data_IF_791594828823
#
_entry.id   IF_791594828823
#
_cell.length_a   1.000
_cell.length_b   1.000
_cell.length_c   1.000
_cell.angle_alpha   90.00
_cell.angle_beta   90.00
_cell.angle_gamma   90.00
#
_symmetry.space_group_name_H-M   'P 1'
#
loop_
_entity.id
_entity.type
_entity.pdbx_description
1 polymer ?
#
# COMPACT_ATOMS: atom_id res chain seq x y z
N UNK A 1 -29.66 39.19 -62.73
CA UNK A 1 -30.54 38.85 -61.55
C UNK A 1 -30.05 37.91 -60.90
N UNK A 2 -29.47 38.26 -59.68
CA UNK A 2 -30.19 38.96 -58.23
C UNK A 2 -30.16 38.08 -57.10
N UNK A 3 -29.85 38.66 -55.93
CA UNK A 3 -30.21 38.03 -54.53
C UNK A 3 -29.74 36.75 -53.88
N UNK A 4 -28.50 37.03 -52.98
CA UNK A 4 -28.23 36.86 -51.78
C UNK A 4 -29.53 35.93 -51.16
N UNK A 5 -28.96 35.13 -50.52
CA UNK A 5 -29.74 34.72 -49.33
C UNK A 5 -28.76 34.30 -47.78
N UNK A 6 -28.31 34.85 -46.98
CA UNK A 6 -27.71 34.60 -45.76
C UNK A 6 -28.00 33.55 -44.49
N UNK A 7 -27.97 32.63 -44.31
CA UNK A 7 -28.75 31.90 -43.18
C UNK A 7 -27.74 31.75 -42.01
N UNK A 8 -27.56 32.54 -40.93
CA UNK A 8 -26.96 32.67 -39.77
C UNK A 8 -27.40 31.38 -39.07
N UNK A 9 -27.29 30.25 -38.36
CA UNK A 9 -27.37 29.68 -37.46
C UNK A 9 -26.37 29.06 -36.63
N UNK A 10 -25.31 30.27 -35.45
CA UNK A 10 -25.66 29.55 -33.81
C UNK A 10 -24.40 28.53 -33.71
N UNK A 11 -23.64 28.78 -32.80
CA UNK A 11 -22.21 27.62 -32.28
C UNK A 11 -23.46 27.16 -31.50
N UNK A 12 -22.97 25.22 -31.44
CA UNK A 12 -22.87 24.94 -30.00
C UNK A 12 -22.92 23.32 -30.20
N UNK A 13 -22.33 22.59 -30.82
CA UNK A 13 -21.83 21.29 -30.70
C UNK A 13 -20.74 20.59 -29.55
N UNK A 14 -21.16 21.14 -28.86
CA UNK A 14 -20.19 20.03 -27.52
C UNK A 14 -20.33 18.66 -27.75
N UNK A 15 -19.31 18.22 -28.86
CA UNK A 15 -18.93 16.80 -29.16
C UNK A 15 -17.90 16.41 -29.43
N UNK A 16 -17.10 15.91 -28.62
CA UNK A 16 -16.55 15.13 -28.40
C UNK A 16 -15.83 14.85 -27.68
N UNK A 17 -15.93 13.41 -26.43
CA UNK A 17 -15.24 12.31 -25.83
C UNK A 17 -14.46 12.14 -26.73
N UNK A 18 -12.94 12.18 -26.13
CA UNK A 18 -11.82 11.60 -26.55
C UNK A 18 -11.12 10.79 -25.41
N UNK A 19 -11.42 9.95 -25.14
CA UNK A 19 -10.57 8.85 -24.27
C UNK A 19 -9.55 9.43 -24.30
N UNK A 20 -8.77 9.91 -23.24
CA UNK A 20 -7.19 9.98 -23.29
C UNK A 20 -7.01 8.32 -22.55
N UNK A 21 -6.48 7.52 -23.39
CA UNK A 21 -5.76 6.57 -22.80
C UNK A 21 -4.79 7.01 -22.80
N UNK A 22 -4.11 6.72 -21.94
CA UNK A 22 -2.39 6.96 -21.76
C UNK A 22 -1.48 6.91 -22.89
N UNK A 23 -1.49 7.67 -23.57
CA UNK A 23 -0.62 6.99 -24.41
C UNK A 23 0.93 7.09 -24.54
N UNK A 24 0.94 5.43 -23.70
CA UNK A 24 2.15 4.71 -23.83
C UNK A 24 3.16 4.88 -25.50
N UNK A 25 2.82 5.57 -26.32
CA UNK A 25 3.08 5.72 -27.59
C UNK A 25 3.62 7.13 -27.69
N UNK A 26 4.41 8.02 -27.25
CA UNK A 26 5.19 9.39 -27.68
C UNK A 26 6.64 9.07 -27.77
N UNK A 27 6.39 9.38 -29.12
CA UNK A 27 8.13 9.86 -29.85
C UNK A 27 8.82 10.65 -29.21
N UNK A 28 10.07 10.01 -29.04
CA UNK A 28 11.12 10.32 -28.13
C UNK A 28 11.79 11.68 -28.74
N UNK A 29 11.17 13.16 -28.00
CA UNK A 29 12.24 14.22 -28.60
C UNK A 29 11.86 14.73 -27.08
N UNK A 30 13.62 15.00 -27.11
CA UNK A 30 14.45 15.99 -26.02
C UNK A 30 13.99 17.23 -25.87
N UNK A 31 12.68 17.54 -25.06
CA UNK A 31 12.58 19.10 -24.31
C UNK A 31 12.83 18.83 -23.19
N UNK A 32 13.45 19.63 -22.65
CA UNK A 32 13.84 20.24 -20.92
C UNK A 32 12.08 20.72 -21.29
N UNK A 33 11.45 19.53 -20.26
CA UNK A 33 10.17 20.31 -19.69
C UNK A 33 10.81 21.00 -18.20
N UNK A 34 10.76 22.88 -18.64
CA UNK A 34 10.35 23.38 -17.51
C UNK A 34 9.48 22.83 -16.68
N UNK A 35 9.67 22.87 -15.53
CA UNK A 35 8.71 22.84 -14.59
C UNK A 35 8.01 23.96 -14.00
N UNK A 36 7.24 23.93 -15.25
CA UNK A 36 5.85 25.44 -14.75
C UNK A 36 5.32 25.12 -13.24
N UNK A 37 5.58 26.42 -12.44
CA UNK A 37 4.77 25.73 -11.08
C UNK A 37 3.40 25.72 -11.14
N UNK A 38 3.36 24.33 -10.58
CA UNK A 38 1.58 23.84 -10.63
C UNK A 38 1.06 24.77 -10.07
N UNK A 39 -0.32 25.44 -10.64
CA UNK A 39 -1.03 26.41 -10.11
C UNK A 39 -1.81 25.67 -9.55
N UNK A 40 -1.95 25.73 -7.66
CA UNK A 40 -2.92 25.59 -6.63
C UNK A 40 -4.04 25.62 -7.36
N UNK A 41 -4.72 24.47 -8.09
CA UNK A 41 -6.31 24.05 -8.32
C UNK A 41 -6.84 24.58 -7.29
N UNK A 42 -7.75 25.37 -7.46
CA UNK A 42 -8.87 25.94 -6.35
C UNK A 42 -9.27 24.58 -5.39
N UNK A 43 -10.03 24.95 -3.81
CA UNK A 43 -10.32 23.53 -3.45
C UNK A 43 -11.76 23.45 -4.25
N UNK A 44 -12.34 22.25 -5.11
CA UNK A 44 -13.26 21.89 -5.20
C UNK A 44 -14.60 21.11 -4.26
N UNK A 45 -14.79 22.28 -3.43
CA UNK A 45 -16.16 22.28 -2.36
C UNK A 45 -16.72 21.50 -2.37
N UNK A 46 -17.38 20.80 -3.84
CA UNK A 46 -18.56 19.82 -4.08
C UNK A 46 -18.02 18.68 -3.92
N UNK A 47 -16.58 18.20 -4.30
CA UNK A 47 -16.08 17.06 -3.93
C UNK A 47 -15.56 16.79 -2.67
N UNK A 48 -15.45 17.83 -2.03
CA UNK A 48 -14.94 17.75 -0.37
C UNK A 48 -16.49 17.25 -0.01
N UNK A 49 -17.70 17.97 -0.11
CA UNK A 49 -18.48 17.59 0.46
C UNK A 49 -19.05 16.29 -0.04
N UNK A 50 -18.79 15.77 -1.11
CA UNK A 50 -19.44 14.63 -1.87
C UNK A 50 -18.86 13.49 -1.02
N UNK A 51 -17.17 13.81 -1.19
CA UNK A 51 -16.43 12.59 0.07
C UNK A 51 -16.76 12.47 1.40
N UNK A 52 -16.89 13.90 1.63
CA UNK A 52 -17.56 13.80 3.66
C UNK A 52 -18.99 12.72 3.60
N UNK A 53 -19.67 13.11 2.58
CA UNK A 53 -21.21 12.41 2.45
C UNK A 53 -21.09 11.49 2.22
N UNK A 54 -20.06 10.71 1.32
CA UNK A 54 -19.54 9.00 1.05
C UNK A 54 -19.03 8.78 2.33
N UNK A 55 -18.40 9.43 3.37
CA UNK A 55 -17.54 8.85 4.27
C UNK A 55 -18.54 8.87 5.22
N UNK A 56 -19.33 9.45 5.79
CA UNK A 56 -20.21 9.58 6.87
C UNK A 56 -21.47 8.24 6.40
N UNK A 57 -21.67 7.84 5.32
CA UNK A 57 -22.72 7.12 4.54
C UNK A 57 -21.88 6.11 4.48
N UNK A 58 -20.63 5.58 4.78
CA UNK A 58 -19.92 4.60 4.58
C UNK A 58 -19.16 4.13 6.32
N UNK A 59 -19.43 5.26 6.88
CA UNK A 59 -19.27 5.58 8.17
C UNK A 59 -21.10 4.31 9.17
N UNK A 60 -21.50 5.22 8.89
CA UNK A 60 -23.32 5.02 9.29
C UNK A 60 -23.83 3.56 8.63
N UNK A 61 -23.28 2.81 7.53
CA UNK A 61 -23.65 1.43 7.79
C UNK A 61 -22.73 0.51 7.85
N UNK A 62 -21.22 0.87 8.85
CA UNK A 62 -20.43 -0.11 9.28
C UNK A 62 -21.01 -0.12 11.10
N UNK A 63 -21.59 0.96 11.84
CA UNK A 63 -21.91 1.24 12.50
C UNK A 63 -23.12 0.99 13.05
N UNK A 64 -24.70 0.99 12.17
CA UNK A 64 -25.64 1.56 12.17
C UNK A 64 -27.43 0.13 12.67
N UNK A 65 -25.91 -0.86 12.52
CA UNK A 65 -26.98 -2.22 12.95
C UNK A 65 -26.30 -3.15 13.70
N UNK A 66 -25.22 -2.59 14.23
CA UNK A 66 -23.54 -3.20 14.94
C UNK A 66 -23.90 -3.10 16.45
N UNK A 67 -24.39 -1.48 16.45
CA UNK A 67 -24.17 -0.53 17.77
C UNK A 67 -24.76 -0.81 18.70
N UNK A 68 -25.98 -1.78 18.89
CA UNK A 68 -27.27 -1.95 19.62
C UNK A 68 -26.05 -3.59 20.44
N UNK A 69 -25.81 -4.23 19.66
CA UNK A 69 -25.19 -5.46 20.05
C UNK A 69 -24.06 -5.37 20.34
N UNK A 70 -23.30 -4.44 19.95
CA UNK A 70 -22.08 -4.10 20.61
C UNK A 70 -21.44 -3.49 22.17
N UNK A 71 -22.99 -2.82 22.54
CA UNK A 71 -23.28 -2.24 23.82
C UNK A 71 -24.27 -2.55 24.64
N UNK A 72 -25.03 -3.78 24.20
CA UNK A 72 -25.85 -4.39 24.94
C UNK A 72 -25.74 -5.98 25.23
N UNK A 73 -25.02 -6.24 26.32
CA UNK A 73 -25.50 -7.41 26.44
C UNK A 73 -26.45 -8.42 26.67
N UNK A 74 -26.64 -9.48 26.51
CA UNK A 74 -27.76 -10.43 26.88
C UNK A 74 -28.46 -10.32 28.15
N UNK A 75 -27.51 -10.03 29.55
CA UNK A 75 -27.31 -9.97 30.93
C UNK A 75 -26.94 -8.62 31.50
N UNK A 76 -26.46 -7.80 30.73
CA UNK A 76 -26.33 -6.13 31.59
C UNK A 76 -25.90 -5.42 30.38
N UNK A 77 -25.48 -3.20 31.05
CA UNK A 77 -25.29 -3.24 29.47
C UNK A 77 -23.44 -3.31 29.83
N UNK A 78 -22.96 -3.51 28.63
CA UNK A 78 -21.79 -3.78 28.66
C UNK A 78 -20.98 -3.92 27.18
N UNK A 79 -20.21 -4.27 26.55
CA UNK A 79 -18.46 -4.35 25.63
C UNK A 79 -19.06 -5.93 24.97
N UNK A 80 -19.62 -5.58 23.68
CA UNK A 80 -19.21 -7.28 22.97
C UNK A 80 -18.44 -7.04 21.70
N UNK A 81 -17.44 -7.75 21.33
CA UNK A 81 -16.85 -7.60 20.43
C UNK A 81 -17.36 -9.05 19.47
N UNK A 82 -17.42 -8.30 17.71
CA UNK A 82 -17.63 -9.25 16.87
C UNK A 82 -16.42 -10.00 16.25
N UNK A 83 -17.12 -10.95 15.25
CA UNK A 83 -15.95 -11.57 14.45
C UNK A 83 -15.18 -13.20 14.88
N UNK A 84 -15.19 -12.99 16.09
CA UNK A 84 -15.30 -14.71 16.81
C UNK A 84 -14.11 -14.47 17.53
N UNK A 85 -13.34 -15.12 17.68
CA UNK A 85 -12.25 -15.42 18.80
C UNK A 85 -11.13 -14.42 18.49
N UNK A 86 -10.72 -14.11 17.67
CA UNK A 86 -9.42 -12.88 17.17
C UNK A 86 -9.58 -11.12 17.77
N UNK A 87 -10.50 -10.81 17.87
CA UNK A 87 -10.90 -9.62 18.35
C UNK A 87 -11.12 -9.42 19.91
N UNK A 88 -11.39 -10.12 20.64
CA UNK A 88 -11.08 -10.76 22.20
C UNK A 88 -10.04 -11.16 22.43
N UNK A 89 -8.91 -11.73 21.59
CA UNK A 89 -7.07 -11.69 21.99
C UNK A 89 -6.68 -10.43 21.48
N UNK A 90 -7.58 -9.20 20.80
CA UNK A 90 -6.72 -8.02 20.29
C UNK A 90 -7.04 -7.27 21.49
N UNK A 91 -8.56 -7.58 22.46
CA UNK A 91 -8.32 -6.65 23.58
C UNK A 91 -7.74 -7.17 24.28
N UNK A 92 -7.24 -9.01 24.72
CA UNK A 92 -6.86 -8.47 25.79
C UNK A 92 -4.95 -7.90 25.97
N UNK A 93 -4.65 -7.86 24.15
CA UNK A 93 -2.92 -7.30 24.16
C UNK A 93 -3.16 -6.16 24.42
N UNK A 94 -4.27 -5.32 24.19
CA UNK A 94 -4.80 -4.14 24.42
C UNK A 94 -4.46 -3.69 25.39
N UNK A 95 -5.25 -4.68 26.37
CA UNK A 95 -5.58 -4.23 27.84
C UNK A 95 -3.92 -4.54 28.06
N UNK A 96 -3.48 -5.34 28.10
CA UNK A 96 -2.14 -5.55 28.73
C UNK A 96 -0.96 -4.25 28.53
N UNK A 97 -1.30 -4.08 27.17
CA UNK A 97 0.06 -2.57 26.57
C UNK A 97 -0.85 -1.67 27.70
N UNK A 98 -1.98 -1.44 27.83
CA UNK A 98 -2.47 0.02 29.25
C UNK A 98 -2.07 -0.05 29.77
N UNK A 99 -2.25 -1.29 30.99
CA UNK A 99 -1.88 -1.58 32.22
C UNK A 99 0.06 -1.70 32.12
N UNK A 100 0.54 -2.25 31.45
CA UNK A 100 1.92 -2.53 31.51
C UNK A 100 2.87 -1.59 30.86
N UNK A 101 2.19 -0.63 29.62
CA UNK A 101 3.31 0.18 29.06
C UNK A 101 3.87 -0.42 28.31
N UNK A 102 3.81 -1.99 28.01
CA UNK A 102 4.72 -2.45 26.58
C UNK A 102 3.78 -3.76 26.01
N UNK A 103 4.75 -4.58 24.80
CA UNK A 103 3.91 -5.19 23.97
C UNK A 103 3.75 -6.62 24.87
N UNK A 104 2.69 -7.24 24.31
CA UNK A 104 2.29 -8.90 24.96
C UNK A 104 3.00 -9.55 24.28
N UNK A 105 4.47 -9.95 24.62
CA UNK A 105 4.79 -10.61 23.67
C UNK A 105 5.22 -12.56 23.90
N UNK A 106 4.98 -12.81 24.89
CA UNK A 106 4.74 -14.17 25.65
C UNK A 106 3.03 -14.24 26.50
N UNK A 107 2.67 -14.79 26.42
CA UNK A 107 0.93 -14.91 27.29
C UNK A 107 1.12 -16.76 27.56
N UNK A 108 1.22 -16.47 29.07
CA UNK A 108 0.73 -18.01 29.53
C UNK A 108 -0.73 -18.41 29.69
N UNK A 109 -1.48 -17.36 29.09
CA UNK A 109 -3.27 -17.63 29.19
C UNK A 109 -3.61 -18.65 27.49
N UNK A 110 -2.21 -18.38 26.62
CA UNK A 110 -1.67 -19.18 25.23
C UNK A 110 -1.74 -20.71 25.70
N UNK A 111 -2.15 -21.89 25.22
CA UNK A 111 -1.62 -23.15 25.44
C UNK A 111 -0.88 -23.53 27.18
N UNK A 112 -2.08 -23.75 27.83
CA UNK A 112 -1.73 -24.26 29.05
C UNK A 112 -1.55 -25.33 29.34
N UNK A 113 -0.48 -25.73 29.97
CA UNK A 113 0.28 -24.82 30.82
C UNK A 113 1.75 -24.17 31.03
N UNK A 114 1.98 -24.11 29.54
CA UNK A 114 3.12 -24.18 29.11
C UNK A 114 3.17 -22.43 28.58
N UNK A 115 1.87 -22.08 28.09
CA UNK A 115 2.62 -20.38 27.66
C UNK A 115 2.43 -20.91 26.20
N UNK A 116 2.18 -19.52 25.12
CA UNK A 116 2.91 -19.53 23.51
C UNK A 116 2.77 -18.22 23.57
N UNK A 117 3.94 -17.87 22.51
CA UNK A 117 4.32 -16.31 21.94
C UNK A 117 3.21 -15.71 21.92
N UNK A 118 2.99 -14.63 21.54
CA UNK A 118 1.89 -13.57 21.06
C UNK A 118 2.30 -13.55 19.64
N UNK A 119 1.85 -13.97 18.38
CA UNK A 119 2.69 -14.26 17.00
C UNK A 119 1.75 -12.98 16.53
N UNK A 120 0.76 -11.81 17.18
CA UNK A 120 0.59 -11.04 16.64
C UNK A 120 1.27 -9.51 16.32
N UNK A 121 1.88 -8.71 15.69
CA UNK A 121 2.23 -7.54 15.31
C UNK A 121 1.73 -6.32 15.53
N UNK A 122 2.85 -5.45 16.79
CA UNK A 122 2.39 -4.83 17.90
C UNK A 122 1.55 -3.79 17.36
N UNK A 123 1.43 -3.33 15.83
CA UNK A 123 1.42 -1.54 15.76
C UNK A 123 -0.33 -1.91 15.38
N UNK A 124 -1.11 -2.50 15.18
CA UNK A 124 -2.66 -2.39 14.87
C UNK A 124 -2.85 -2.11 16.63
N UNK A 125 -2.83 -3.59 17.96
CA UNK A 125 -3.01 -3.27 19.16
C UNK A 125 -2.38 -1.65 19.88
N UNK A 126 -1.35 -1.41 19.24
CA UNK A 126 -0.59 0.13 20.20
C UNK A 126 -1.42 0.87 19.81
N UNK A 127 -2.11 0.76 18.02
CA UNK A 127 -2.84 1.82 17.68
C UNK A 127 -4.28 2.58 18.47
N UNK A 128 -4.89 1.43 18.86
CA UNK A 128 -6.26 0.78 19.87
C UNK A 128 -5.59 1.54 21.12
N UNK A 129 -4.74 0.72 21.75
CA UNK A 129 -4.55 1.27 22.98
C UNK A 129 -4.09 3.18 23.04
N UNK A 130 -3.34 3.50 22.20
CA UNK A 130 -2.66 5.06 22.18
C UNK A 130 -4.13 5.90 22.15
N UNK A 131 -5.00 5.38 21.35
CA UNK A 131 -6.19 5.89 20.54
C UNK A 131 -7.37 6.38 21.88
N UNK A 132 -7.24 4.99 22.89
CA UNK A 132 -8.06 4.88 24.17
C UNK A 132 -7.53 5.64 25.07
N UNK A 133 -6.23 5.67 25.91
CA UNK A 133 -5.30 6.41 26.44
C UNK A 133 -5.33 7.89 26.06
N UNK A 134 -5.54 8.35 24.69
CA UNK A 134 -5.77 9.82 24.08
C UNK A 134 -6.94 10.47 24.12
N UNK A 135 -8.09 9.59 24.32
CA UNK A 135 -9.22 9.78 24.46
C UNK A 135 -10.08 10.13 25.61
N UNK A 136 -9.19 9.46 26.76
CA UNK A 136 -9.74 8.66 27.75
C UNK A 136 -10.50 10.04 29.15
N UNK A 137 -9.89 11.41 28.19
CA UNK A 137 -10.28 12.47 29.34
C UNK A 137 -11.71 12.73 28.88
N UNK A 138 -12.52 11.90 28.04
CA UNK A 138 -13.51 12.21 27.28
C UNK A 138 -14.83 11.17 28.00
N UNK A 139 -14.03 10.32 28.64
CA UNK A 139 -14.89 9.21 29.23
C UNK A 139 -14.91 9.14 31.00
N UNK A 140 -15.99 8.46 31.33
CA UNK A 140 -15.73 8.14 32.80
C UNK A 140 -14.66 7.60 33.52
N UNK A 141 -14.00 6.44 32.42
CA UNK A 141 -12.97 5.61 32.93
C UNK A 141 -11.89 5.54 31.76
N UNK A 142 -10.64 5.31 31.62
CA UNK A 142 -9.67 4.76 30.96
C UNK A 142 -10.15 3.44 30.15
N UNK A 143 -10.87 2.49 31.42
CA UNK A 143 -11.27 1.39 30.59
C UNK A 143 -12.25 1.50 29.53
N UNK A 144 -13.42 2.21 29.67
CA UNK A 144 -14.35 2.59 29.04
C UNK A 144 -14.09 3.14 28.00
N UNK A 145 -12.86 3.87 27.70
CA UNK A 145 -12.47 5.12 26.84
C UNK A 145 -11.71 3.43 25.59
N UNK A 146 -11.09 2.94 26.10
CA UNK A 146 -10.32 2.00 25.36
C UNK A 146 -11.50 0.77 24.71
N UNK A 147 -12.30 0.64 25.56
CA UNK A 147 -13.47 -0.15 24.86
C UNK A 147 -14.09 0.35 24.23
N UNK A 148 -13.99 1.84 23.96
CA UNK A 148 -15.02 2.44 22.39
C UNK A 148 -13.60 2.40 21.53
N UNK A 149 -12.57 2.53 22.02
CA UNK A 149 -11.53 2.42 20.71
C UNK A 149 -11.21 1.26 20.13
N UNK A 150 -11.73 0.22 20.74
CA UNK A 150 -12.16 -1.41 20.57
C UNK A 150 -13.04 -1.50 19.48
N UNK A 151 -14.09 -1.04 19.79
CA UNK A 151 -15.73 -0.62 18.85
C UNK A 151 -15.60 -0.04 17.71
N UNK A 152 -15.11 0.97 17.45
CA UNK A 152 -15.08 2.26 16.78
C UNK A 152 -14.17 2.05 15.54
N UNK A 153 -12.95 1.74 16.09
CA UNK A 153 -11.83 1.77 15.18
C UNK A 153 -11.94 1.58 13.74
N UNK A 154 -11.99 0.10 13.93
CA UNK A 154 -12.30 -1.14 13.00
C UNK A 154 -13.42 0.03 11.83
N UNK A 155 -14.48 0.49 11.97
CA UNK A 155 -15.78 1.07 11.45
C UNK A 155 -14.59 2.41 10.30
N UNK A 156 -14.21 3.12 11.20
CA UNK A 156 -13.31 4.33 11.04
C UNK A 156 -11.82 3.74 10.10
N UNK A 157 -11.62 3.13 10.58
CA UNK A 157 -10.64 2.34 9.46
C UNK A 157 -11.04 1.72 8.04
N UNK A 158 -12.03 1.16 8.09
CA UNK A 158 -13.00 0.88 7.08
C UNK A 158 -13.39 2.10 6.48
N UNK A 159 -14.12 3.01 6.87
CA UNK A 159 -14.64 3.97 6.21
C UNK A 159 -13.71 5.09 5.44
N UNK A 160 -12.13 5.10 6.50
CA UNK A 160 -11.09 6.18 5.58
C UNK A 160 -10.54 5.77 4.47
N UNK A 161 -10.90 4.24 3.89
CA UNK A 161 -10.47 4.08 2.59
C UNK A 161 -11.04 4.24 1.23
N UNK A 162 -12.25 5.42 1.53
CA UNK A 162 -12.42 5.97 0.15
C UNK A 162 -11.62 6.97 -0.07
N UNK A 163 -10.80 8.05 0.78
CA UNK A 163 -10.31 8.65 0.90
C UNK A 163 -8.75 8.29 -0.64
N UNK A 164 -8.03 7.46 -0.50
CA UNK A 164 -6.78 6.42 -1.20
C UNK A 164 -7.89 6.10 -2.44
N UNK A 165 -8.77 5.62 -2.32
CA UNK A 165 -9.71 4.84 -3.77
C UNK A 165 -9.73 5.88 -4.44
N UNK A 166 -10.73 7.24 -3.93
CA UNK A 166 -10.90 8.29 -4.53
C UNK A 166 -9.79 9.08 -5.86
N UNK A 167 -8.33 9.35 -4.63
CA UNK A 167 -6.98 10.13 -5.22
C UNK A 167 -6.53 8.31 -6.01
N UNK A 168 -6.87 7.59 -5.81
CA UNK A 168 -6.54 6.59 -7.40
C UNK A 168 -7.33 6.50 -8.26
N UNK A 169 -8.54 6.55 -8.38
CA UNK A 169 -9.39 6.69 -9.00
C UNK A 169 -9.40 8.25 -9.99
N UNK A 170 -9.39 9.03 -9.09
CA UNK A 170 -8.76 10.61 -9.89
C UNK A 170 -7.95 10.87 -10.17
N UNK A 171 -6.78 10.36 -10.04
CA UNK A 171 -5.42 10.16 -10.77
C UNK A 171 -5.20 10.06 -12.00
N UNK A 172 -5.96 8.29 -12.46
CA UNK A 172 -5.96 7.55 -13.25
C UNK A 172 -6.85 7.63 -14.27
N UNK A 173 -8.53 8.12 -13.94
CA UNK A 173 -9.45 7.97 -15.06
C UNK A 173 -10.23 9.43 -14.44
N UNK A 174 -10.03 10.22 -13.99
CA UNK A 174 -10.56 11.82 -13.41
C UNK A 174 -11.36 11.25 -12.46
N UNK A 175 -12.28 12.86 -11.86
CA UNK A 175 -12.75 13.26 -10.69
C UNK A 175 -13.90 12.27 -10.70
N UNK A 176 -14.51 11.52 -11.70
CA UNK A 176 -15.81 10.93 -11.77
C UNK A 176 -16.03 9.72 -11.42
N UNK A 177 -15.37 9.24 -11.99
CA UNK A 177 -14.16 7.69 -11.63
C UNK A 177 -13.98 7.67 -10.27
N UNK A 178 -12.91 8.65 -9.76
CA UNK A 178 -12.67 8.46 -7.95
C UNK A 178 -13.76 8.89 -7.01
N UNK A 179 -15.07 9.95 -7.30
CA UNK A 179 -15.92 9.68 -6.96
C UNK A 179 -16.80 7.90 -6.92
N UNK A 180 -17.06 7.41 -8.07
CA UNK A 180 -17.64 6.40 -8.32
C UNK A 180 -16.98 5.38 -7.60
N UNK A 181 -15.44 5.23 -7.62
CA UNK A 181 -14.88 3.96 -7.17
C UNK A 181 -14.74 4.34 -5.26
N UNK A 182 -14.61 5.66 -5.20
CA UNK A 182 -14.46 5.97 -3.56
C UNK A 182 -16.49 5.74 -3.11
N UNK A 183 -17.05 5.53 -3.72
CA UNK A 183 -18.37 4.99 -3.63
C UNK A 183 -19.18 3.90 -3.23
N UNK A 184 -18.28 2.94 -4.16
CA UNK A 184 -18.80 1.46 -4.32
C UNK A 184 -17.53 1.07 -3.06
N UNK A 185 -16.66 1.22 -3.03
CA UNK A 185 -15.57 0.51 -1.75
C UNK A 185 -16.26 1.14 -0.53
N UNK A 186 -16.96 2.24 -0.36
CA UNK A 186 -17.31 2.65 1.00
C UNK A 186 -18.36 1.42 1.22
N UNK A 187 -19.54 1.08 -0.17
CA UNK A 187 -20.56 0.46 0.27
C UNK A 187 -20.39 -1.44 -0.10
N UNK A 188 -19.16 -1.90 -0.28
CA UNK A 188 -19.00 -3.20 -0.81
C UNK A 188 -18.96 -3.68 0.34
N UNK A 189 -20.22 -4.47 0.20
CA UNK A 189 -20.47 -5.80 1.36
C UNK A 189 -19.14 -6.35 1.63
N UNK A 190 -18.36 -7.27 0.92
CA UNK A 190 -17.14 -7.55 1.59
C UNK A 190 -16.02 -7.12 2.47
N UNK A 191 -16.34 -5.83 2.07
CA UNK A 191 -15.12 -4.64 3.04
C UNK A 191 -16.22 -4.39 4.14
N UNK A 192 -17.59 -4.61 3.92
CA UNK A 192 -17.96 -3.51 5.34
C UNK A 192 -18.48 -5.23 6.22
N UNK A 193 -18.06 -6.15 5.70
CA UNK A 193 -18.47 -7.64 6.57
C UNK A 193 -16.94 -7.61 7.66
N UNK A 194 -15.43 -7.17 7.00
CA UNK A 194 -14.46 -6.73 7.73
C UNK A 194 -14.01 -5.77 8.11
N UNK A 195 -14.75 -5.08 8.51
CA UNK A 195 -14.63 -3.49 8.93
C UNK A 195 -15.98 -3.09 9.42
N UNK A 196 -17.04 -3.66 10.55
CA UNK A 196 -17.93 -3.20 10.86
C UNK A 196 -17.21 -2.58 12.37
N UNK A 197 -18.70 -2.26 13.06
CA UNK A 197 -17.88 -1.90 14.23
C UNK A 197 -18.23 -3.10 15.52
N UNK A 198 -16.97 -3.01 16.45
CA UNK A 198 -16.98 -4.23 17.43
C UNK A 198 -16.54 -5.28 16.85
N UNK A 199 -15.75 -5.12 15.61
CA UNK A 199 -15.06 -6.24 14.77
C UNK A 199 -13.31 -5.48 14.53
N UNK A 200 -12.92 -5.86 16.16
CA UNK A 200 -11.52 -5.52 16.53
C UNK A 200 -10.23 -6.20 16.10
N UNK A 201 -10.36 -6.33 14.69
CA UNK A 201 -9.21 -7.01 13.97
C UNK A 201 -8.93 -6.17 13.10
N UNK A 202 -7.73 -6.67 12.65
CA UNK A 202 -6.43 -6.06 11.49
C UNK A 202 -6.66 -5.68 10.71
N UNK A 203 -8.08 -6.32 9.92
CA UNK A 203 -8.59 -6.21 8.39
C UNK A 203 -8.36 -5.01 7.68
N UNK A 204 -9.12 -4.26 8.72
CA UNK A 204 -9.56 -2.64 8.29
C UNK A 204 -8.41 -2.05 7.89
N UNK A 205 -7.66 -2.15 9.07
CA UNK A 205 -6.36 -1.09 8.99
C UNK A 205 -5.63 -1.27 8.20
N UNK A 206 -5.05 -2.73 7.95
CA UNK A 206 -4.65 -3.69 6.88
C UNK A 206 -4.76 -3.18 5.12
N UNK A 207 -5.86 -2.80 5.07
CA UNK A 207 -6.51 -2.93 4.14
C UNK A 207 -6.74 -1.49 3.62
N UNK A 208 -6.73 -0.46 4.53
CA UNK A 208 -6.48 1.14 4.57
C UNK A 208 -4.99 1.76 4.15
N UNK A 209 -4.16 1.01 4.89
CA UNK A 209 -2.56 0.96 4.78
C UNK A 209 -2.03 0.83 3.19
N UNK A 210 -2.49 -0.67 3.01
CA UNK A 210 -2.22 -1.16 1.66
C UNK A 210 -2.67 -0.40 0.57
N UNK A 211 -3.94 0.01 0.57
CA UNK A 211 -4.65 0.56 -0.64
C UNK A 211 -3.99 2.20 -0.41
N UNK A 212 -3.44 2.55 0.55
CA UNK A 212 -2.26 4.06 0.57
C UNK A 212 -1.12 3.93 0.26
N UNK A 213 -0.36 2.81 0.70
CA UNK A 213 0.81 2.12 -0.24
C UNK A 213 0.66 2.22 -1.10
N UNK A 214 -0.07 1.70 -1.86
CA UNK A 214 -0.63 1.65 -3.24
C UNK A 214 -0.44 2.89 -4.13
N UNK A 215 -1.07 4.14 -3.71
CA UNK A 215 -1.60 5.37 -3.78
C UNK A 215 -0.13 6.04 -3.78
N UNK A 216 0.31 6.04 -2.92
CA UNK A 216 2.32 6.33 -2.91
C UNK A 216 2.78 5.88 -4.13
N UNK A 217 3.20 4.43 -4.16
CA UNK A 217 3.66 3.63 -5.27
C UNK A 217 3.64 3.99 -6.44
N UNK A 218 2.19 4.05 -6.55
CA UNK A 218 1.65 4.77 -8.09
C UNK A 218 2.65 6.08 -8.39
N UNK A 219 1.40 7.45 -7.24
CA UNK A 219 2.78 8.64 -7.26
C UNK A 219 4.04 8.49 -7.33
N UNK A 220 4.84 7.70 -6.82
CA UNK A 220 6.29 7.53 -7.02
C UNK A 220 6.65 7.58 -8.72
N UNK A 221 5.57 6.54 -9.24
CA UNK A 221 6.08 6.15 -10.73
C UNK A 221 5.06 7.32 -11.85
N UNK A 222 4.11 7.67 -11.22
CA UNK A 222 3.80 9.11 -12.02
C UNK A 222 4.99 10.43 -12.35
N UNK A 223 5.34 10.66 -11.12
CA UNK A 223 6.26 11.90 -10.57
C UNK A 223 7.53 11.46 -11.45
N UNK A 224 8.08 10.08 -11.38
CA UNK A 224 9.44 9.81 -11.95
C UNK A 224 9.50 10.12 -13.43
N UNK A 225 10.91 10.75 -14.02
CA UNK A 225 11.31 10.15 -15.20
C UNK A 225 11.78 9.23 -15.58
N UNK A 226 11.77 9.09 -17.26
CA UNK A 226 12.33 7.91 -18.18
C UNK A 226 13.92 7.97 -18.02
N UNK A 227 14.57 8.88 -18.03
CA UNK A 227 15.42 9.06 -18.06
C UNK A 227 16.96 8.43 -17.92
N UNK A 228 17.59 8.55 -18.98
CA UNK A 228 19.24 7.81 -18.98
C UNK A 228 19.93 8.49 -17.57
N UNK A 229 20.29 7.95 -16.55
CA UNK A 229 21.05 8.50 -15.98
C UNK A 229 22.69 8.12 -15.80
N UNK A 230 22.84 6.86 -15.95
CA UNK A 230 24.11 6.42 -16.06
C UNK A 230 24.72 6.22 -17.62
N UNK A 231 25.81 6.33 -17.84
CA UNK A 231 25.90 6.42 -19.40
C UNK A 231 26.45 4.95 -19.67
N UNK A 232 27.71 5.08 -19.19
CA UNK A 232 28.22 3.43 -19.04
C UNK A 232 28.39 2.98 -17.60
N UNK A 233 27.34 1.57 -17.74
CA UNK A 233 28.29 0.86 -16.28
C UNK A 233 29.69 0.19 -16.29
N UNK A 234 30.42 0.32 -16.89
CA UNK A 234 31.59 0.39 -16.90
C UNK A 234 32.58 0.95 -16.42
N UNK A 235 31.91 2.10 -16.10
CA UNK A 235 33.30 3.65 -15.88
C UNK A 235 32.70 3.96 -14.47
N UNK A 236 33.04 3.61 -13.63
CA UNK A 236 33.11 4.02 -12.04
C UNK A 236 32.31 5.59 -11.96
N UNK A 237 33.08 6.49 -12.42
CA UNK A 237 32.77 7.81 -12.32
C UNK A 237 31.22 8.22 -13.11
N UNK A 238 31.45 7.69 -14.00
CA UNK A 238 30.29 7.63 -14.87
C UNK A 238 28.56 7.30 -13.90
N UNK A 239 29.19 5.75 -13.13
CA UNK A 239 28.12 5.51 -12.44
C UNK A 239 27.99 6.57 -11.59
N UNK A 240 29.09 6.78 -10.42
CA UNK A 240 28.60 7.66 -9.20
C UNK A 240 28.16 9.22 -9.77
N UNK A 241 28.33 9.66 -10.83
CA UNK A 241 27.44 10.97 -10.97
C UNK A 241 26.14 10.77 -11.61
N UNK A 242 26.44 9.41 -12.47
CA UNK A 242 24.68 9.63 -12.79
C UNK A 242 23.96 9.08 -11.07
N UNK A 243 24.25 8.13 -10.79
CA UNK A 243 23.12 8.46 -9.47
C UNK A 243 23.18 9.44 -8.51
N UNK A 244 24.20 10.01 -8.56
CA UNK A 244 23.97 11.32 -7.51
C UNK A 244 23.24 12.07 -8.14
N UNK A 245 23.00 12.41 -9.74
CA UNK A 245 22.24 13.30 -9.97
C UNK A 245 20.50 12.91 -10.06
N UNK A 246 20.56 11.56 -10.28
CA UNK A 246 19.59 10.64 -10.08
C UNK A 246 18.90 11.00 -8.79
N UNK A 247 19.74 10.70 -8.11
CA UNK A 247 18.63 11.09 -6.36
C UNK A 247 18.83 12.75 -6.03
N UNK A 248 19.79 13.05 -6.15
CA UNK A 248 18.75 14.81 -6.89
C UNK A 248 17.46 15.08 -6.99
N UNK A 249 17.68 14.52 -8.46
CA UNK A 249 16.63 14.95 -9.26
C UNK A 249 15.18 14.18 -8.99
N UNK A 250 15.32 12.98 -8.70
CA UNK A 250 13.69 11.98 -8.28
C UNK A 250 13.40 12.03 -7.15
N UNK A 251 14.41 13.32 -6.09
CA UNK A 251 13.84 13.44 -4.67
C UNK A 251 12.46 13.07 -4.49
N UNK A 252 11.39 13.77 -4.86
CA UNK A 252 10.27 13.39 -4.97
C UNK A 252 9.68 12.49 -5.38
N UNK A 253 9.87 11.21 -6.35
CA UNK A 253 9.70 10.06 -6.48
C UNK A 253 10.39 9.07 -5.52
N UNK A 254 11.20 9.25 -5.34
CA UNK A 254 11.62 8.54 -3.77
C UNK A 254 11.24 8.90 -2.59
N UNK A 255 10.80 10.09 -2.45
CA UNK A 255 9.98 10.16 -1.39
C UNK A 255 8.61 9.40 -1.20
N UNK A 256 7.61 9.06 -2.38
CA UNK A 256 6.84 9.08 -2.46
C UNK A 256 6.82 7.52 -2.06
N UNK A 257 7.95 6.76 -2.87
CA UNK A 257 8.76 5.53 -2.71
C UNK A 257 8.52 5.12 -1.34
N UNK A 258 9.24 6.28 -0.46
CA UNK A 258 9.78 5.69 0.26
C UNK A 258 8.34 6.04 1.69
N UNK A 259 7.37 6.92 1.18
CA UNK A 259 6.07 7.00 1.78
C UNK A 259 5.43 5.47 2.17
N UNK A 260 5.63 5.08 0.29
CA UNK A 260 4.94 3.79 0.42
C UNK A 260 5.57 2.54 1.33
N UNK A 261 6.79 2.58 1.13
CA UNK A 261 7.41 1.80 2.06
C UNK A 261 7.25 1.81 3.80
N UNK A 262 7.61 2.60 4.26
CA UNK A 262 7.03 3.09 5.49
C UNK A 262 5.25 2.94 5.50
N UNK A 263 4.47 2.95 5.47
CA UNK A 263 3.26 2.42 5.07
C UNK A 263 2.77 1.19 4.81
N UNK A 264 3.98 -0.22 3.97
CA UNK A 264 3.90 -1.36 3.93
C UNK A 264 4.79 -1.65 5.16
N UNK A 265 5.94 -1.18 5.90
CA UNK A 265 6.36 -1.08 7.01
C UNK A 265 5.21 -1.22 8.68
N UNK A 266 4.24 -0.09 8.09
CA UNK A 266 3.10 -0.14 9.54
C UNK A 266 2.51 -1.43 9.20
N UNK A 267 2.15 -1.69 7.88
CA UNK A 267 1.23 -3.20 7.96
C UNK A 267 2.50 -4.37 8.20
N UNK A 268 3.78 -4.65 7.81
CA UNK A 268 4.32 -5.43 8.31
C UNK A 268 4.10 -5.70 9.85
N UNK A 269 4.33 -4.71 10.47
CA UNK A 269 4.06 -4.24 11.87
C UNK A 269 2.36 -4.76 12.77
N UNK A 270 1.90 -4.66 11.60
CA UNK A 270 0.21 -5.18 11.94
C UNK A 270 -0.34 -6.20 11.87
N UNK A 271 0.72 -7.18 10.34
CA UNK A 271 -0.29 -8.31 9.78
C UNK A 271 0.97 -9.18 9.13
N UNK A 272 1.18 -10.34 9.18
CA UNK A 272 2.78 -11.51 8.86
C UNK A 272 2.06 -11.38 7.11
N UNK A 273 1.17 -11.25 6.70
CA UNK A 273 0.56 -11.02 5.52
C UNK A 273 1.41 -9.96 4.42
N UNK A 274 1.60 -9.19 5.06
CA UNK A 274 2.37 -8.25 4.60
C UNK A 274 3.52 -8.49 2.68
N UNK A 275 4.25 -9.85 3.26
CA UNK A 275 5.15 -9.85 1.99
C UNK A 275 4.06 -10.06 0.05
N UNK A 276 2.65 -10.59 0.40
CA UNK A 276 2.03 -10.50 -0.79
C UNK A 276 2.39 -9.27 -1.22
N UNK A 277 1.87 -7.80 -0.33
CA UNK A 277 2.17 -6.64 -1.29
C UNK A 277 2.95 -6.40 -2.08
N UNK A 278 4.57 -7.12 -1.50
CA UNK A 278 5.60 -7.18 -2.01
C UNK A 278 5.83 -7.69 -3.14
N UNK A 279 5.31 -8.71 -3.15
CA UNK A 279 5.44 -9.80 -4.37
C UNK A 279 4.38 -9.24 -5.41
N UNK A 280 3.06 -8.04 -5.62
CA UNK A 280 2.53 -7.71 -6.28
C UNK A 280 3.18 -6.40 -7.07
N UNK A 281 4.19 -5.91 -6.09
CA UNK A 281 5.19 -4.78 -6.67
C UNK A 281 5.97 -4.73 -7.05
N UNK A 282 6.82 -6.35 -7.11
CA UNK A 282 7.90 -7.15 -7.39
C UNK A 282 7.73 -7.20 -9.07
N UNK A 283 6.58 -8.38 -8.94
CA UNK A 283 6.15 -8.69 -10.14
C UNK A 283 5.68 -7.49 -11.22
N UNK A 284 4.84 -6.46 -10.67
CA UNK A 284 4.70 -5.28 -11.64
C UNK A 284 5.90 -4.56 -11.80
N UNK A 285 6.82 -4.39 -10.83
CA UNK A 285 8.31 -4.13 -11.55
C UNK A 285 9.18 -4.59 -12.67
N UNK A 286 9.30 -6.28 -12.04
CA UNK A 286 9.74 -6.84 -12.86
C UNK A 286 9.35 -7.04 -14.41
N UNK A 287 8.12 -6.97 -14.85
CA UNK A 287 7.26 -7.20 -16.13
C UNK A 287 7.42 -5.64 -16.48
N UNK A 288 7.72 -4.79 -15.84
CA UNK A 288 7.78 -3.25 -16.43
C UNK A 288 9.04 -3.01 -16.67
N UNK A 289 10.06 -3.57 -16.14
CA UNK A 289 11.63 -3.29 -16.42
C UNK A 289 11.83 -4.16 -17.69
N UNK A 290 10.87 -5.66 -17.89
CA UNK A 290 10.73 -6.39 -19.52
C UNK A 290 10.56 -5.58 -20.33
N UNK A 291 9.23 -4.76 -20.34
CA UNK A 291 9.08 -3.71 -21.28
C UNK A 291 9.99 -2.92 -21.41
N UNK A 292 10.37 -1.89 -20.71
CA UNK A 292 11.58 -1.17 -20.70
C UNK A 292 13.08 -1.40 -21.39
N UNK A 293 13.04 -2.58 -21.31
CA UNK A 293 14.11 -3.63 -22.15
C UNK A 293 13.66 -3.26 -23.68
N UNK A 294 12.75 -3.79 -23.79
CA UNK A 294 11.77 -4.18 -25.36
C UNK A 294 12.42 -2.80 -26.10
N UNK A 295 11.71 -1.73 -25.01
CA UNK A 295 11.72 -0.20 -25.57
C UNK A 295 13.16 0.02 -25.44
N UNK A 296 13.97 -0.45 -24.96
CA UNK A 296 15.27 0.56 -24.50
C UNK A 296 15.06 1.85 -24.36
N UNK A 297 14.08 1.44 -22.65
CA UNK A 297 14.11 2.38 -21.83
C UNK A 297 15.01 1.94 -20.56
N UNK A 298 15.75 3.20 -19.90
CA UNK A 298 16.31 2.86 -18.65
C UNK A 298 15.37 2.35 -17.94
N UNK A 299 15.54 1.52 -17.34
CA UNK A 299 14.94 1.16 -15.96
C UNK A 299 15.67 1.30 -14.71
N UNK A 300 17.16 2.42 -14.24
CA UNK A 300 17.22 2.61 -12.88
C UNK A 300 16.23 3.19 -12.10
N UNK A 301 15.61 3.96 -12.65
CA UNK A 301 14.11 4.79 -11.88
C UNK A 301 13.25 4.07 -11.37
N UNK A 302 12.45 2.79 -11.95
CA UNK A 302 11.64 1.61 -12.10
C UNK A 302 12.82 1.06 -11.04
N UNK A 303 14.02 0.43 -10.94
CA UNK A 303 14.26 -0.28 -9.96
C UNK A 303 14.57 0.40 -8.73
N UNK A 304 14.98 1.63 -8.74
CA UNK A 304 15.40 2.19 -7.07
C UNK A 304 13.99 2.58 -6.79
N UNK A 305 12.68 2.74 -7.40
CA UNK A 305 11.29 2.94 -6.83
C UNK A 305 11.08 1.72 -5.90
N UNK A 306 11.32 0.41 -6.41
CA UNK A 306 11.14 -0.56 -5.98
C UNK A 306 11.58 -0.64 -4.80
N UNK A 307 13.08 -0.73 -4.70
CA UNK A 307 14.50 -1.25 -4.11
C UNK A 307 13.95 0.22 -2.87
N UNK A 308 13.46 1.29 -2.83
CA UNK A 308 13.34 2.28 -1.94
C UNK A 308 11.40 1.24 -1.18
N UNK A 309 10.84 1.39 -2.09
CA UNK A 309 9.28 0.92 -1.07
C UNK A 309 9.69 -0.45 -0.50
N UNK A 310 10.34 -1.44 -1.11
CA UNK A 310 10.65 -3.05 -0.40
C UNK A 310 11.65 -3.44 0.30
N UNK A 311 12.53 -2.22 0.90
CA UNK A 311 13.65 -2.51 2.00
C UNK A 311 13.08 -1.74 2.98
N UNK A 312 12.43 -1.39 3.19
CA UNK A 312 11.87 -0.63 4.20
C UNK A 312 11.04 -1.15 5.05
N UNK A 313 10.10 -2.12 5.19
CA UNK A 313 9.05 -3.07 5.49
C UNK A 313 10.51 -4.60 6.01
N UNK A 314 11.26 -4.58 4.93
CA UNK A 314 12.13 -5.37 5.60
C UNK A 314 13.24 -4.86 6.29
N UNK A 315 13.69 -3.88 6.33
CA UNK A 315 14.99 -3.50 7.49
C UNK A 315 14.06 -2.88 8.67
N UNK A 316 13.14 -2.56 8.62
CA UNK A 316 12.96 -1.14 9.61
C UNK A 316 11.76 -2.60 10.37
N UNK A 317 11.31 -3.80 10.00
CA UNK A 317 10.49 -4.57 10.84
C UNK A 317 11.49 -5.82 11.75
N UNK A 318 12.56 -5.88 11.05
CA UNK A 318 13.75 -6.73 10.97
C UNK A 318 13.85 -7.53 12.67
N UNK A 319 13.92 -5.88 13.46
CA UNK A 319 14.09 -5.82 15.47
C UNK A 319 13.18 -6.28 15.79
N UNK A 320 11.44 -6.24 15.54
CA UNK A 320 10.50 -6.60 15.86
C UNK A 320 10.19 -8.71 15.87
N UNK A 321 10.95 -8.82 14.56
CA UNK A 321 10.67 -10.12 13.86
C UNK A 321 11.91 -11.33 14.54
N UNK A 322 13.51 -10.70 14.77
CA UNK A 322 14.37 -10.84 15.66
C UNK A 322 14.65 -11.64 16.56
N UNK A 323 13.51 -10.22 17.79
CA UNK A 323 13.11 -10.25 19.39
C UNK A 323 12.36 -11.59 19.50
N UNK A 324 11.66 -11.86 18.63
CA UNK A 324 10.00 -12.58 18.63
C UNK A 324 10.79 -13.99 18.38
N UNK A 325 11.74 -14.11 17.89
CA UNK A 325 11.94 -15.42 17.25
C UNK A 325 11.15 -15.70 16.20
N UNK A 326 10.88 -14.98 15.53
CA UNK A 326 9.74 -15.34 14.10
C UNK A 326 10.43 -15.17 12.49
N UNK A 327 12.00 -14.79 13.09
CA UNK A 327 12.92 -14.93 11.33
C UNK A 327 12.76 -15.79 10.63
N UNK A 328 12.72 -17.10 10.94
CA UNK A 328 12.62 -18.05 10.23
C UNK A 328 11.06 -18.53 9.62
N UNK A 329 10.00 -17.53 10.10
CA UNK A 329 8.91 -18.00 10.57
C UNK A 329 8.25 -17.12 8.82
N UNK A 330 8.85 -15.78 9.12
CA UNK A 330 7.67 -14.45 9.09
C UNK A 330 8.37 -13.95 8.15
N UNK A 331 9.61 -13.56 8.56
CA UNK A 331 10.63 -12.12 8.02
C UNK A 331 11.63 -12.36 6.71
N UNK A 332 11.95 -14.31 6.70
CA UNK A 332 12.77 -14.21 5.61
C UNK A 332 12.40 -14.44 4.12
N UNK A 333 10.32 -14.73 4.09
CA UNK A 333 10.45 -14.48 2.63
C UNK A 333 9.86 -12.87 2.08
N UNK A 334 9.65 -12.38 2.83
CA UNK A 334 10.07 -10.92 2.40
C UNK A 334 11.08 -10.21 2.03
N UNK A 335 12.26 -11.12 2.89
CA UNK A 335 14.12 -10.67 2.85
C UNK A 335 13.68 -11.46 0.99
N UNK A 336 13.61 -12.73 1.12
CA UNK A 336 13.95 -13.08 -0.29
C UNK A 336 13.11 -12.57 -1.91
N UNK A 337 11.90 -12.27 -1.19
CA UNK A 337 11.35 -10.97 -2.92
C UNK A 337 11.60 -10.01 -2.55
N UNK A 338 12.77 -9.21 -1.76
CA UNK A 338 13.59 -8.24 -1.53
C UNK A 338 15.08 -8.78 -2.89
N UNK A 339 15.54 -9.65 -2.08
CA UNK A 339 17.36 -10.34 -2.58
C UNK A 339 16.70 -10.79 -3.83
N UNK A 340 15.72 -11.17 -4.64
CA UNK A 340 15.49 -11.70 -5.41
C UNK A 340 15.13 -10.29 -6.71
N UNK A 341 14.30 -9.60 -6.37
CA UNK A 341 13.87 -8.11 -6.95
C UNK A 341 15.40 -7.23 -7.10
N UNK A 342 16.67 -7.30 -6.06
CA UNK A 342 17.68 -6.51 -6.61
C UNK A 342 18.39 -7.34 -7.15
N UNK A 343 18.44 -9.01 -7.54
CA UNK A 343 19.11 -9.53 -8.46
C UNK A 343 18.66 -9.24 -9.59
N UNK A 344 17.27 -9.32 -10.00
CA UNK A 344 16.20 -9.05 -10.98
C UNK A 344 16.82 -7.44 -11.91
N UNK A 345 16.86 -6.55 -10.66
CA UNK A 345 17.47 -5.12 -10.92
C UNK A 345 18.36 -4.84 -11.60
N UNK A 346 19.40 -5.32 -10.97
CA UNK A 346 20.91 -5.17 -11.11
C UNK A 346 20.67 -5.80 -12.09
N UNK A 347 20.26 -6.90 -12.78
CA UNK A 347 20.29 -7.59 -14.20
C UNK A 347 19.90 -6.55 -14.96
N UNK A 348 18.35 -6.20 -15.27
CA UNK A 348 18.31 -5.73 -16.23
C UNK A 348 18.58 -4.27 -16.32
N UNK A 349 19.10 -3.72 -15.35
CA UNK A 349 19.63 -2.23 -15.05
C UNK A 349 20.80 -2.09 -16.22
N UNK A 350 21.80 -3.30 -15.28
CA UNK A 350 23.33 -2.73 -15.83
C UNK A 350 23.71 -3.55 -17.38
N UNK A 351 22.71 -4.25 -17.55
CA UNK A 351 22.86 -5.51 -19.02
C UNK A 351 21.60 -4.42 -20.36
N UNK A 352 21.48 -3.30 -19.69
CA UNK A 352 20.50 -2.79 -20.66
C UNK A 352 20.83 -2.40 -21.93
N UNK A 353 22.00 -2.12 -22.26
CA UNK A 353 23.01 -1.51 -23.30
C UNK A 353 22.59 -2.91 -24.33
N UNK A 354 22.75 -4.33 -23.77
CA UNK A 354 22.63 -5.21 -25.23
C UNK A 354 21.86 -5.72 -25.73
N UNK A 355 21.60 -6.64 -26.86
CA UNK A 355 20.62 -7.05 -27.23
C UNK A 355 19.54 -7.68 -26.28
N UNK A 356 17.92 -6.99 -26.25
CA UNK A 356 16.72 -7.41 -25.26
C UNK A 356 17.06 -8.81 -25.44
N UNK A 357 16.88 -9.66 -26.58
CA UNK A 357 16.86 -11.15 -26.47
C UNK A 357 18.07 -11.54 -25.51
N UNK A 358 19.27 -11.28 -25.36
CA UNK A 358 20.05 -11.48 -24.47
C UNK A 358 19.91 -11.20 -22.97
N UNK A 359 19.10 -10.11 -22.80
CA UNK A 359 18.34 -9.52 -21.40
C UNK A 359 17.57 -9.95 -21.09
N UNK A 360 16.45 -10.27 -21.78
CA UNK A 360 15.43 -11.30 -21.67
C UNK A 360 15.80 -12.80 -20.99
N UNK A 361 16.45 -13.62 -21.87
CA UNK A 361 17.23 -15.00 -22.45
C UNK A 361 17.45 -15.28 -20.86
N UNK A 362 18.72 -14.15 -20.22
CA UNK A 362 19.51 -14.12 -18.99
C UNK A 362 18.36 -13.97 -17.91
N UNK A 363 17.31 -13.01 -17.83
CA UNK A 363 16.20 -13.40 -16.74
C UNK A 363 15.52 -14.46 -16.59
N UNK A 364 15.14 -14.88 -17.40
CA UNK A 364 14.20 -15.73 -17.88
C UNK A 364 15.18 -17.51 -17.18
N UNK A 365 16.14 -17.42 -17.84
CA UNK A 365 17.53 -18.19 -17.27
C UNK A 365 17.53 -18.12 -15.83
N UNK A 366 17.90 -17.36 -15.59
CA UNK A 366 17.86 -16.85 -13.60
C UNK A 366 16.87 -17.37 -13.50
N UNK A 367 15.61 -16.35 -13.70
CA UNK A 367 14.46 -17.22 -12.61
C UNK A 367 14.30 -18.65 -12.68
N UNK A 368 14.48 -19.73 -13.94
CA UNK A 368 14.76 -21.06 -13.83
C UNK A 368 15.67 -21.50 -13.12
N UNK A 369 16.62 -21.18 -12.54
CA UNK A 369 17.74 -21.43 -12.39
C UNK A 369 17.19 -21.20 -10.48
N UNK A 370 16.47 -20.09 -10.18
CA UNK A 370 15.99 -20.06 -8.90
C UNK A 370 15.12 -20.81 -8.70
N UNK A 371 14.42 -21.28 -9.95
CA UNK A 371 12.99 -21.77 -9.63
C UNK A 371 13.73 -23.25 -8.66
N UNK A 372 14.14 -24.17 -9.71
CA UNK A 372 14.98 -25.26 -10.13
C UNK A 372 16.05 -25.62 -8.35
N UNK A 373 16.57 -24.59 -8.48
CA UNK A 373 17.22 -24.46 -6.76
C UNK A 373 16.28 -24.70 -5.62
N UNK A 374 15.33 -23.79 -5.66
CA UNK A 374 14.84 -23.99 -4.96
C UNK A 374 13.38 -25.45 -4.84
N UNK A 375 13.01 -25.80 -5.56
CA UNK A 375 12.35 -27.14 -5.55
C UNK A 375 13.50 -27.91 -5.08
N UNK A 376 14.56 -28.52 -5.84
CA UNK A 376 15.74 -29.61 -6.11
C UNK A 376 16.57 -29.50 -5.09
N UNK A 377 17.33 -28.24 -4.50
CA UNK A 377 18.20 -28.34 -3.67
C UNK A 377 17.71 -27.62 -2.27
N UNK A 378 16.86 -26.51 -2.34
CA UNK A 378 16.73 -25.80 -1.08
C UNK A 378 15.19 -25.99 -1.04
N UNK A 379 14.66 -27.01 -0.83
CA UNK A 379 13.71 -27.51 -0.91
C UNK A 379 12.42 -26.88 0.03
N UNK A 380 12.99 -27.20 1.57
CA UNK A 380 12.45 -26.59 2.74
C UNK A 380 11.88 -25.12 2.57
N UNK A 381 13.00 -24.40 1.91
CA UNK A 381 12.88 -23.19 1.24
C UNK A 381 12.14 -22.81 0.12
N UNK A 382 11.89 -23.57 -0.50
CA UNK A 382 11.13 -23.84 -1.54
C UNK A 382 9.23 -23.85 -1.56
N UNK A 383 9.42 -24.79 -0.22
CA UNK A 383 8.29 -24.83 0.21
C UNK A 383 7.40 -24.13 0.58
N UNK A 384 8.53 -23.50 1.73
CA UNK A 384 8.08 -22.17 2.12
C UNK A 384 7.66 -21.07 1.32
N UNK A 385 8.33 -20.97 0.13
CA UNK A 385 8.11 -19.99 -0.78
C UNK A 385 6.63 -19.97 -1.61
N UNK A 386 6.46 -21.64 -2.12
CA UNK A 386 5.15 -21.68 -2.80
C UNK A 386 4.45 -22.26 -2.33
N UNK A 387 4.35 -23.33 -1.04
CA UNK A 387 2.63 -23.53 -0.47
C UNK A 387 2.05 -21.94 0.50
N UNK A 388 2.35 -20.75 0.18
CA UNK A 388 2.03 -19.59 0.64
C UNK A 388 2.16 -19.52 2.40
#
# INVERSE_FOLDING_TARGET
MARQTRRRRDAKSKSRFRPRFSSAFGRAGSEEKEVQPRKVEKVNWSTVLALLAIFLFSLYIRTAWTLEPATTTILDEGFELTGGSDPYYHKRVVDYVVENGEHLQRDPMLNYPYGANNNRPPLFDWSIAIIGLAISPFFESTEESVWWSMEVLPAIYGALIIFPVYAIGRAQFGKEAGLIGAFLIGVNSGHISHSSLALADHDSYVILLGTTAFFFFMRALTVSNDRKWVSNWSDWEEIKKGILSFVETERLALGYAGLSGITITMIALSWKGFPYIMGIIAIYLGFQMLINAFRRVDSLTTASIGLVTMAMPVLLSYPYYHTMGFVGTWWEAPAYILLGYVMLSVLMVTTRDLPWLLVIGSSVGMAAAIYLLLTYVFKELGFLLFSG
#
